data_IF_123770689141
#
_entry.id   IF_123770689141
#
_cell.length_a   1.000
_cell.length_b   1.000
_cell.length_c   1.000
_cell.angle_alpha   90.00
_cell.angle_beta   90.00
_cell.angle_gamma   90.00
#
_symmetry.space_group_name_H-M   'P 1'
#
loop_
_entity.id
_entity.type
_entity.pdbx_description
1 polymer ?
#
# COMPACT_ATOMS: atom_id res chain seq x y z
N UNK A 1 5.15 -9.55 2.09
CA UNK A 1 6.69 -8.32 2.30
C UNK A 1 6.06 -7.36 2.08
N UNK A 2 6.73 -6.32 3.36
CA UNK A 2 6.25 -5.39 3.77
C UNK A 2 7.50 -3.78 3.20
N UNK A 3 7.51 -3.07 3.06
CA UNK A 3 8.11 -1.98 2.36
C UNK A 3 8.41 -0.95 3.46
N UNK A 4 9.66 -0.47 2.90
CA UNK A 4 10.53 0.40 4.20
C UNK A 4 9.85 1.77 4.75
N UNK A 5 8.34 2.07 4.39
CA UNK A 5 7.77 3.61 4.95
C UNK A 5 6.87 3.16 4.12
N UNK A 6 5.62 4.07 4.83
CA UNK A 6 3.98 4.56 4.37
C UNK A 6 4.33 5.33 3.11
N UNK A 7 5.35 6.01 2.61
CA UNK A 7 5.20 6.78 1.91
C UNK A 7 5.29 5.89 0.60
N UNK A 8 6.33 4.97 0.73
CA UNK A 8 6.52 3.76 -0.25
C UNK A 8 5.38 3.29 -0.66
N UNK A 9 4.76 2.72 0.03
CA UNK A 9 2.89 2.45 -0.46
C UNK A 9 2.18 3.14 -1.41
N UNK A 10 2.52 4.35 -0.59
CA UNK A 10 1.80 5.52 -1.57
C UNK A 10 2.50 5.60 -2.80
N UNK A 11 4.11 5.73 -3.47
CA UNK A 11 4.47 5.86 -4.10
C UNK A 11 4.20 5.10 -4.96
N UNK A 12 4.11 3.73 -4.68
CA UNK A 12 4.09 2.75 -5.56
C UNK A 12 2.15 2.21 -5.95
N UNK A 13 1.27 2.90 -4.68
CA UNK A 13 0.21 2.92 -5.90
C UNK A 13 -0.13 3.87 -6.53
N UNK A 14 0.02 5.18 -6.27
CA UNK A 14 0.02 6.42 -6.97
C UNK A 14 0.61 6.41 -8.28
N UNK A 15 1.48 5.61 -8.38
CA UNK A 15 2.41 5.10 -9.69
C UNK A 15 1.67 4.05 -10.75
N UNK A 16 1.23 3.49 -9.46
CA UNK A 16 0.27 1.88 -10.68
C UNK A 16 -1.12 2.81 -11.01
N UNK A 17 -1.73 3.38 -10.18
CA UNK A 17 -2.92 4.12 -10.68
C UNK A 17 -2.62 5.03 -11.84
N UNK A 18 -1.67 6.40 -11.72
CA UNK A 18 -1.09 7.08 -13.14
C UNK A 18 -1.14 6.48 -14.04
N UNK A 19 -0.47 4.98 -14.03
CA UNK A 19 -0.15 4.22 -15.39
C UNK A 19 -1.41 3.27 -15.90
N UNK A 20 -2.50 3.62 -14.88
CA UNK A 20 -3.89 3.21 -15.91
C UNK A 20 -4.33 1.80 -14.66
N UNK A 21 -3.23 1.43 -13.70
CA UNK A 21 -4.26 1.05 -12.90
C UNK A 21 -5.69 1.37 -12.00
N UNK A 22 -6.07 0.97 -11.35
CA UNK A 22 -7.25 1.20 -9.94
C UNK A 22 -7.22 1.05 -8.59
N UNK A 23 -7.47 1.63 -8.03
CA UNK A 23 -7.97 1.94 -6.40
C UNK A 23 -8.96 2.05 -6.44
N UNK A 24 -9.66 1.60 -5.31
CA UNK A 24 -11.58 1.09 -4.79
C UNK A 24 -11.39 1.78 -3.65
N UNK A 25 -9.96 1.62 -2.86
CA UNK A 25 -10.56 2.45 -1.36
C UNK A 25 -9.38 3.19 -1.15
N UNK A 26 -9.44 4.20 -0.29
CA UNK A 26 -8.56 4.50 0.57
C UNK A 26 -7.38 3.91 0.91
N UNK A 27 -6.19 4.24 1.29
CA UNK A 27 -5.48 3.85 2.66
C UNK A 27 -5.74 3.48 3.72
N UNK A 28 -4.91 2.50 4.43
CA UNK A 28 -5.93 1.78 5.69
C UNK A 28 -4.76 1.86 6.97
N UNK A 29 -4.38 2.59 8.05
CA UNK A 29 -3.93 3.26 8.88
C UNK A 29 -4.32 2.63 9.83
N UNK A 30 -3.45 1.66 10.66
CA UNK A 30 -3.94 0.67 11.77
C UNK A 30 -2.56 1.41 12.86
N UNK A 31 -1.94 2.46 12.32
CA UNK A 31 -0.72 2.80 13.49
C UNK A 31 0.39 1.84 13.43
N UNK A 32 0.36 0.45 13.37
CA UNK A 32 1.15 -0.93 13.17
C UNK A 32 1.67 -1.28 11.75
N UNK A 33 0.48 -0.81 11.38
CA UNK A 33 0.40 -1.34 9.78
C UNK A 33 -0.67 -0.12 8.95
N UNK A 34 0.39 0.12 7.83
CA UNK A 34 -0.21 0.89 6.48
C UNK A 34 -0.38 -0.13 5.64
N UNK A 35 -1.40 0.27 4.97
CA UNK A 35 -1.56 -0.78 3.43
C UNK A 35 -2.85 -0.11 2.95
N UNK A 36 -2.44 -0.21 1.14
CA UNK A 36 -3.19 -0.04 0.18
C UNK A 36 -3.07 -1.01 -0.94
N UNK A 37 -4.34 -0.86 -1.65
CA UNK A 37 -4.81 -1.65 -2.65
C UNK A 37 -5.00 -1.17 -4.39
N UNK A 38 -4.30 -2.15 -5.08
CA UNK A 38 -4.70 -1.26 -6.79
C UNK A 38 -5.19 -3.08 -7.70
N UNK A 39 -6.10 -2.73 -8.37
CA UNK A 39 -5.99 -3.29 -9.89
C UNK A 39 -5.05 -3.25 -11.02
N UNK A 40 -4.27 -3.75 -11.67
CA UNK A 40 -3.49 -3.30 -12.32
C UNK A 40 -4.44 -4.00 -14.05
N UNK A 41 -3.49 -3.25 -14.95
CA UNK A 41 -4.52 -3.83 -16.41
C UNK A 41 -5.02 -4.89 -17.04
N UNK A 42 -4.17 -5.80 -16.11
CA UNK A 42 -4.67 -7.32 -16.17
C UNK A 42 -5.79 -7.91 -15.61
N UNK A 43 -6.00 -6.96 -14.32
CA UNK A 43 -7.15 -7.24 -13.65
C UNK A 43 -6.71 -7.74 -11.92
N UNK A 44 -5.15 -8.32 -11.81
CA UNK A 44 -5.10 -8.64 -10.56
C UNK A 44 -4.86 -7.76 -9.43
N UNK A 45 -5.30 -8.09 -8.35
CA UNK A 45 -5.17 -7.22 -7.27
C UNK A 45 -3.71 -7.13 -6.54
N UNK A 46 -3.37 -5.87 -6.02
CA UNK A 46 -1.90 -5.74 -5.27
C UNK A 46 -2.25 -5.37 -3.73
N UNK A 47 -1.91 -5.92 -3.09
CA UNK A 47 -2.17 -5.54 -1.95
C UNK A 47 -0.53 -5.05 -1.34
N UNK A 48 -0.23 -3.64 -1.03
CA UNK A 48 1.22 -2.78 -0.65
C UNK A 48 0.74 -2.15 1.10
N UNK A 49 2.12 -3.37 1.48
CA UNK A 49 2.18 -3.20 3.13
C UNK A 49 3.19 -2.37 3.51
N UNK A 50 3.20 -1.48 4.65
CA UNK A 50 4.50 -0.97 5.33
C UNK A 50 4.05 -1.76 7.00
N UNK A 51 4.81 -2.08 7.31
CA UNK A 51 4.61 -2.57 9.16
C UNK A 51 5.50 -1.47 10.00
N UNK A 52 4.79 -1.31 10.90
CA UNK A 52 5.60 -0.09 11.97
C UNK A 52 6.34 -1.04 12.61
N UNK A 53 7.33 -1.42 12.95
CA UNK A 53 8.19 -2.17 13.83
C UNK A 53 8.37 -1.54 15.44
N UNK A 54 7.87 -0.12 15.24
CA UNK A 54 8.46 0.27 16.38
C UNK A 54 7.22 0.07 17.45
N UNK A 55 6.34 0.30 16.94
CA UNK A 55 5.02 0.35 17.98
C UNK A 55 4.80 -1.47 18.08
N UNK A 56 5.47 -2.41 17.52
CA UNK A 56 5.25 -3.92 17.70
C UNK A 56 6.07 -4.52 18.70
N UNK A 57 7.10 -3.36 19.32
CA UNK A 57 7.58 -3.54 20.91
C UNK A 57 6.59 -3.20 22.04
N UNK A 58 5.89 -3.63 22.90
CA UNK A 58 5.16 -3.84 23.82
C UNK A 58 5.13 -5.29 24.28
#
# INVERSE_FOLDING_TARGET
MAFESREKVDEIVNTAVSLGGKSYEEPEDYGFMYHWAFEDLDGHMWAINHMNTDTAQG
#
